data_IF_226650833395
#
_entry.id   IF_226650833395
#
_cell.length_a   1.000
_cell.length_b   1.000
_cell.length_c   1.000
_cell.angle_alpha   90.00
_cell.angle_beta   90.00
_cell.angle_gamma   90.00
#
_symmetry.space_group_name_H-M   'P 1'
#
loop_
_entity.id
_entity.type
_entity.pdbx_description
1 polymer ?
#
# COMPACT_ATOMS: atom_id res chain seq x y z
N UNK A 1 -14.07 -9.10 -3.00
CA UNK A 1 -13.54 -8.44 -3.61
C UNK A 1 -12.30 -7.66 -2.82
N UNK A 2 -11.07 -7.36 -3.74
CA UNK A 2 -9.81 -7.52 -3.15
C UNK A 2 -9.72 -5.99 -3.06
N UNK A 3 -9.22 -5.38 -1.72
CA UNK A 3 -9.55 -4.27 -1.87
C UNK A 3 -8.62 -3.40 -2.41
N UNK A 4 -8.38 -2.10 -3.16
CA UNK A 4 -7.54 -1.57 -4.03
C UNK A 4 -6.46 -0.93 -3.43
N UNK A 5 -5.45 -0.60 -3.25
CA UNK A 5 -3.95 -0.13 -2.74
C UNK A 5 -4.05 1.19 -3.39
N UNK A 6 -3.75 2.35 -2.02
CA UNK A 6 -3.31 3.41 -1.98
C UNK A 6 -2.14 3.41 -1.54
N UNK A 7 -1.58 4.42 -2.76
CA UNK A 7 0.50 4.24 -3.31
C UNK A 7 0.62 5.45 -1.81
N UNK A 8 1.22 5.85 -1.01
CA UNK A 8 2.16 6.87 -0.64
C UNK A 8 2.38 7.52 -1.41
N UNK A 9 3.26 8.86 -1.36
CA UNK A 9 3.60 10.35 -2.14
C UNK A 9 4.79 9.83 -2.24
N UNK A 10 5.53 9.18 -1.28
CA UNK A 10 7.11 8.50 -1.79
C UNK A 10 7.51 7.48 -3.05
N UNK A 11 6.52 7.05 -3.34
CA UNK A 11 6.03 6.50 -4.62
C UNK A 11 5.39 7.13 -5.81
N UNK A 12 6.19 6.76 -6.57
CA UNK A 12 5.65 7.77 -7.72
C UNK A 12 4.10 6.97 -8.74
N UNK A 13 3.44 8.28 -8.94
CA UNK A 13 2.61 7.87 -9.69
C UNK A 13 2.29 6.98 -10.90
N UNK A 14 3.11 7.25 -11.44
CA UNK A 14 3.80 6.06 -12.25
C UNK A 14 3.36 4.97 -12.37
N UNK A 15 3.53 4.19 -10.76
CA UNK A 15 3.42 2.80 -10.59
C UNK A 15 1.93 2.23 -10.75
N UNK A 16 1.12 3.35 -11.07
CA UNK A 16 -0.33 3.08 -11.33
C UNK A 16 -1.14 2.81 -12.41
N UNK A 17 -0.05 2.74 -13.45
CA UNK A 17 0.09 2.56 -14.96
C UNK A 17 0.05 0.88 -15.36
N UNK A 18 1.31 0.81 -14.36
CA UNK A 18 2.09 -0.70 -14.19
C UNK A 18 1.07 -1.44 -13.05
N UNK A 19 0.96 -1.22 -12.36
CA UNK A 19 0.33 -2.27 -11.00
C UNK A 19 -1.55 -2.13 -11.50
N UNK A 20 -2.30 -1.74 -12.31
CA UNK A 20 -3.73 -1.25 -12.08
C UNK A 20 -4.40 -2.82 -12.53
N UNK A 21 -3.55 -3.49 -13.22
CA UNK A 21 -4.19 -4.70 -14.04
C UNK A 21 -4.10 -5.90 -12.93
N UNK A 22 -2.68 -5.56 -12.12
CA UNK A 22 -2.81 -6.58 -11.10
C UNK A 22 -3.90 -6.38 -9.77
N UNK A 23 -3.75 -4.97 -9.39
CA UNK A 23 -4.53 -4.48 -8.16
C UNK A 23 -5.93 -3.27 -8.76
N UNK A 24 -6.94 -3.89 -9.52
CA UNK A 24 -7.42 -2.93 -10.37
C UNK A 24 -7.90 -1.65 -8.65
N UNK A 25 -8.10 -0.45 -9.59
CA UNK A 25 -8.90 0.50 -8.62
C UNK A 25 -7.67 1.10 -7.74
N UNK A 26 -6.34 0.86 -8.07
CA UNK A 26 -5.66 1.56 -7.05
C UNK A 26 -5.43 2.71 -7.74
N UNK A 27 -5.15 3.90 -6.32
CA UNK A 27 -4.60 5.09 -6.51
C UNK A 27 -3.49 5.08 -5.80
N UNK A 28 -2.59 6.90 -6.45
CA UNK A 28 -1.72 7.39 -5.67
C UNK A 28 -1.97 8.49 -4.90
N UNK A 29 -1.51 8.39 -3.40
CA UNK A 29 -2.52 9.78 -2.78
C UNK A 29 -2.58 11.04 -3.43
N UNK A 30 -1.15 11.55 -4.68
CA UNK A 30 -2.37 13.04 -5.29
C UNK A 30 -3.14 12.47 -6.06
N UNK A 31 -3.30 12.00 -6.84
CA UNK A 31 -5.01 11.29 -7.43
C UNK A 31 -6.12 11.88 -6.63
N UNK A 32 -6.00 11.43 -5.25
CA UNK A 32 -7.11 11.80 -4.53
C UNK A 32 -6.91 13.08 -3.91
N UNK A 33 -6.06 13.74 -3.79
CA UNK A 33 -5.98 15.13 -3.39
C UNK A 33 -5.63 14.83 -1.94
N UNK A 34 -4.76 13.98 -1.29
CA UNK A 34 -4.06 13.67 -0.40
C UNK A 34 -2.47 14.30 -0.70
N UNK A 35 -1.96 15.05 -1.28
CA UNK A 35 -0.45 14.92 -1.35
C UNK A 35 0.05 16.24 -0.89
N UNK A 36 0.94 15.95 0.22
CA UNK A 36 0.93 16.54 1.32
C UNK A 36 0.31 16.86 2.44
N UNK A 37 -0.52 15.74 2.37
CA UNK A 37 -1.49 15.83 3.47
C UNK A 37 -0.70 15.08 4.72
N UNK A 38 -0.75 15.06 6.36
CA UNK A 38 -0.78 14.08 7.39
C UNK A 38 -1.08 12.93 7.12
N UNK A 39 -0.12 11.97 7.80
CA UNK A 39 -0.45 10.46 7.72
C UNK A 39 -1.49 9.78 8.13
N UNK A 40 -1.71 10.87 9.18
CA UNK A 40 -3.27 10.52 10.10
C UNK A 40 -4.78 10.67 9.26
N UNK A 41 -4.62 11.96 8.08
CA UNK A 41 -5.38 12.25 7.28
C UNK A 41 -5.37 11.01 6.01
N UNK A 42 -3.99 10.60 5.92
CA UNK A 42 -4.33 9.18 4.41
C UNK A 42 -5.01 8.27 5.27
N UNK A 43 -4.45 7.81 5.98
CA UNK A 43 -4.73 6.59 6.85
C UNK A 43 -6.63 6.90 7.12
N UNK A 44 -7.17 8.06 7.49
CA UNK A 44 -8.76 8.10 7.10
C UNK A 44 -9.03 7.90 6.24
N UNK A 45 -8.73 8.45 5.38
CA UNK A 45 -9.02 8.24 4.03
C UNK A 45 -9.21 6.95 3.20
N UNK A 46 -8.10 6.17 3.55
CA UNK A 46 -7.69 4.81 3.33
C UNK A 46 -9.20 4.14 3.89
N UNK A 47 -8.81 4.50 5.01
CA UNK A 47 -10.36 3.65 5.86
C UNK A 47 -11.34 3.91 5.60
N UNK A 48 -12.16 4.78 4.89
CA UNK A 48 -13.24 5.24 4.66
C UNK A 48 -13.51 5.05 3.03
N UNK A 49 -12.88 4.60 2.32
CA UNK A 49 -12.58 4.26 0.95
C UNK A 49 -12.33 2.69 0.35
N UNK A 50 -12.07 2.03 1.51
CA UNK A 50 -11.80 1.03 0.98
C UNK A 50 -10.38 0.28 0.91
N UNK A 51 -9.53 1.19 1.24
CA UNK A 51 -7.94 1.26 0.11
C UNK A 51 -7.02 0.74 1.40
N UNK A 52 -6.09 -0.14 0.85
CA UNK A 52 -4.59 -0.68 1.66
C UNK A 52 -4.12 0.44 1.45
N UNK A 53 -3.24 0.51 2.42
CA UNK A 53 -2.28 1.61 2.05
C UNK A 53 -0.76 0.46 1.75
N UNK A 54 0.01 1.19 1.16
CA UNK A 54 1.30 1.12 0.53
C UNK A 54 2.35 1.68 0.64
N UNK A 55 3.12 1.89 1.20
CA UNK A 55 4.58 2.81 1.98
C UNK A 55 5.49 2.03 1.96
N UNK A 56 7.05 2.94 2.05
CA UNK A 56 8.17 2.72 2.49
C UNK A 56 7.99 2.87 4.27
N UNK A 57 7.50 3.95 4.33
CA UNK A 57 7.61 4.76 5.63
C UNK A 57 7.21 3.94 6.83
N UNK A 58 7.63 3.46 7.86
CA UNK A 58 7.29 2.58 8.84
C UNK A 58 5.82 3.38 9.71
N UNK A 59 5.65 4.45 9.36
CA UNK A 59 4.15 5.63 10.19
C UNK A 59 3.32 4.88 10.17
N UNK A 60 3.07 4.11 8.61
CA UNK A 60 1.86 3.78 8.48
C UNK A 60 1.63 1.63 9.34
N UNK A 61 2.65 1.33 9.67
CA UNK A 61 2.41 0.52 10.11
C UNK A 61 2.18 0.59 12.01
N UNK A 62 2.79 1.55 11.83
CA UNK A 62 2.98 2.33 14.17
C UNK A 62 1.45 2.55 13.99
N UNK A 63 0.73 3.15 13.07
CA UNK A 63 -0.75 3.81 12.80
C UNK A 63 -1.61 2.41 12.86
N UNK A 64 -1.13 1.17 12.50
CA UNK A 64 -1.80 -0.22 12.17
C UNK A 64 -1.92 -0.87 13.90
N UNK A 65 -0.54 -0.36 14.24
CA UNK A 65 -0.29 -0.92 15.71
C UNK A 65 -1.02 -0.71 16.62
N UNK A 66 -1.54 0.95 16.88
CA UNK A 66 -2.22 1.56 17.62
C UNK A 66 -3.55 1.62 17.45
N UNK A 67 -4.24 1.01 15.79
CA UNK A 67 -5.72 1.44 15.72
C UNK A 67 -6.12 0.10 15.03
N UNK A 68 -4.98 -0.64 14.89
CA UNK A 68 -5.78 -1.84 14.29
C UNK A 68 -6.17 -1.68 12.63
N UNK A 69 -6.82 -2.18 11.75
CA UNK A 69 -7.16 -2.08 10.78
C UNK A 69 -8.83 -2.77 10.74
N UNK A 70 -9.13 -2.25 9.46
CA UNK A 70 -8.65 -1.65 8.25
C UNK A 70 -8.27 -0.21 8.83
N UNK A 71 -7.91 0.44 7.93
CA UNK A 71 -7.15 0.04 6.70
C UNK A 71 -5.87 -0.94 6.55
N UNK A 72 -5.74 -1.82 6.36
CA UNK A 72 -4.66 -3.24 6.19
C UNK A 72 -3.38 -2.01 5.75
N UNK A 73 -2.10 -2.37 5.81
CA UNK A 73 -1.07 -1.41 5.42
C UNK A 73 0.44 -2.60 4.76
N UNK A 74 0.80 -2.17 3.53
CA UNK A 74 1.57 -3.11 2.76
C UNK A 74 2.93 -2.48 3.43
N UNK A 75 4.18 -2.51 3.77
CA UNK A 75 5.32 -1.95 4.35
C UNK A 75 6.04 -2.42 3.67
N UNK A 76 6.09 -1.75 2.68
CA UNK A 76 7.69 -2.46 1.71
C UNK A 76 9.14 -1.61 2.13
N UNK A 77 10.08 -2.68 2.75
CA UNK A 77 11.20 -2.88 3.24
C UNK A 77 12.08 -2.83 2.55
N UNK A 78 12.15 -2.28 0.86
CA UNK A 78 13.20 -2.37 -0.12
C UNK A 78 14.27 -1.70 0.11
N UNK A 79 14.18 -0.38 0.43
CA UNK A 79 15.05 0.41 0.55
C UNK A 79 15.10 1.39 -0.82
N UNK A 80 15.66 1.96 -1.53
CA UNK A 80 15.51 2.87 -2.48
C UNK A 80 15.37 2.02 -3.33
N UNK A 81 14.47 1.98 -4.41
CA UNK A 81 13.80 1.35 -5.58
C UNK A 81 13.12 2.07 -6.41
N UNK A 82 12.86 1.47 -7.46
CA UNK A 82 12.77 2.40 -9.23
C UNK A 82 10.79 2.07 -9.08
N UNK A 83 10.34 2.24 -9.96
CA UNK A 83 8.91 1.96 -10.03
C UNK A 83 9.11 0.67 -10.49
N UNK A 84 10.22 0.62 -11.62
CA UNK A 84 9.90 -0.60 -12.19
C UNK A 84 10.21 -2.02 -11.26
N UNK A 85 11.12 -1.95 -9.68
CA UNK A 85 11.36 -2.98 -8.89
C UNK A 85 10.45 -2.81 -8.19
N UNK A 86 9.52 -1.91 -8.01
CA UNK A 86 8.48 -1.91 -6.67
C UNK A 86 7.44 -3.00 -7.64
N UNK A 87 7.33 -2.53 -9.03
CA UNK A 87 5.75 -3.07 -9.67
C UNK A 87 6.51 -4.70 -9.69
N UNK A 88 7.54 -4.77 -10.23
CA UNK A 88 8.27 -6.07 -10.06
C UNK A 88 8.07 -7.01 -8.52
N UNK A 89 8.27 -7.03 -7.36
CA UNK A 89 8.18 -7.15 -6.40
C UNK A 89 6.62 -7.76 -6.09
N UNK A 90 5.95 -6.36 -6.54
CA UNK A 90 4.42 -6.50 -6.02
C UNK A 90 3.90 -7.98 -6.67
N UNK A 91 3.96 -7.66 -8.24
CA UNK A 91 3.89 -9.23 -9.17
C UNK A 91 4.20 -9.99 -9.08
N UNK A 92 5.48 -10.28 -8.47
CA UNK A 92 5.79 -11.81 -8.01
C UNK A 92 5.17 -12.02 -6.59
N UNK A 93 4.80 -11.05 -5.51
CA UNK A 93 3.89 -11.15 -4.47
C UNK A 93 2.87 -10.88 -4.51
N UNK A 94 2.15 -11.30 -5.60
CA UNK A 94 0.44 -10.99 -5.92
C UNK A 94 -0.18 -12.06 -5.27
N UNK A 95 0.34 -13.20 -4.85
CA UNK A 95 -0.55 -14.78 -4.80
C UNK A 95 -0.63 -14.07 -2.55
N UNK A 96 0.60 -13.79 -2.48
CA UNK A 96 0.62 -13.94 -0.96
C UNK A 96 -0.14 -12.32 -0.83
N UNK A 97 0.10 -11.52 -1.44
CA UNK A 97 -0.36 -10.07 -0.63
C UNK A 97 -2.31 -9.71 -1.20
N UNK A 98 -2.60 -10.92 -2.01
CA UNK A 98 -3.70 -11.03 -2.52
C UNK A 98 -4.79 -12.06 -0.83
N UNK A 99 -3.54 -13.04 -0.60
CA UNK A 99 -3.79 -14.00 0.61
C UNK A 99 -4.41 -12.86 1.98
N UNK A 100 -2.96 -11.79 2.31
CA UNK A 100 -3.31 -10.73 3.35
C UNK A 100 -4.43 -10.10 3.03
N UNK A 101 -4.41 -9.45 2.00
CA UNK A 101 -5.71 -8.69 2.05
C UNK A 101 -7.28 -9.36 2.06
N UNK A 102 -7.06 -10.77 2.06
CA UNK A 102 -8.66 -11.09 2.59
C UNK A 102 -8.55 -11.80 3.74
N UNK A 103 -7.43 -12.07 4.56
CA UNK A 103 -7.66 -12.41 5.99
C UNK A 103 -8.15 -11.22 7.01
N UNK A 104 -8.69 -11.89 7.62
CA UNK A 104 -9.14 -11.08 8.81
C UNK A 104 -8.64 -10.72 10.51
N UNK A 105 -7.26 -11.53 10.21
CA UNK A 105 -6.53 -11.81 11.64
C UNK A 105 -5.17 -10.50 11.33
N UNK A 106 -4.55 -9.92 10.34
CA UNK A 106 -3.24 -9.27 10.13
C UNK A 106 -3.94 -8.26 9.37
N UNK A 107 -3.02 -7.31 9.95
CA UNK A 107 -3.20 -5.34 9.31
C UNK A 107 -1.90 -5.23 8.41
N UNK A 108 -0.93 -6.08 8.89
CA UNK A 108 0.13 -5.41 8.40
C UNK A 108 1.00 -6.33 7.46
N UNK A 109 1.51 -6.33 6.32
CA UNK A 109 2.31 -7.52 5.69
C UNK A 109 3.81 -6.46 5.24
N UNK A 110 4.96 -7.00 5.76
CA UNK A 110 6.06 -6.71 5.59
C UNK A 110 6.95 -7.15 4.07
N UNK A 111 6.75 -6.16 3.27
CA UNK A 111 7.41 -6.91 1.47
C UNK A 111 8.87 -6.55 1.67
N UNK A 112 9.95 -7.58 1.79
CA UNK A 112 11.64 -7.58 2.18
C UNK A 112 11.77 -7.88 0.54
N UNK A 113 12.84 -7.81 -0.07
CA UNK A 113 13.15 -8.59 -0.84
C UNK A 113 14.12 -9.10 -0.81
N UNK A 114 14.24 -10.47 -1.39
CA UNK A 114 15.22 -11.28 -1.01
C UNK A 114 16.44 -11.76 -1.43
N UNK A 115 16.83 -10.31 -1.54
CA UNK A 115 18.60 -10.15 -2.40
C UNK A 115 19.62 -9.42 -1.20
#
# INVERSE_FOLDING_TARGET
MISPLLFDQNISFRIIKEISSHFPGSKQVREVGLEGKLDREVWNYAKSNGFTLVSFDSDFADLSLLFGFPPKVIWLRLGNSSTNRITAVLTQKKEEIQIFLKNEVEGILKVESAL
#
